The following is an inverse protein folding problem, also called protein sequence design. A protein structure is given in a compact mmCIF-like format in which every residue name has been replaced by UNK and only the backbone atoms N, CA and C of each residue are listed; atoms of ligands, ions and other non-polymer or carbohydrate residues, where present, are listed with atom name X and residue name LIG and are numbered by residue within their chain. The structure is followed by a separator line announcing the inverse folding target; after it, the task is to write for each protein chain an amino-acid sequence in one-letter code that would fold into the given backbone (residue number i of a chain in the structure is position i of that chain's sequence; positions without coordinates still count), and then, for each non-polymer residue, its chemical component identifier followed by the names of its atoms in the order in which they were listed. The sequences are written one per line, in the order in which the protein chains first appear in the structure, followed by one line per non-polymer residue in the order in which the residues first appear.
data_IF_979525755593
#
_entry.id   IF_979525755593
#
_cell.length_a   1.000
_cell.length_b   1.000
_cell.length_c   1.000
_cell.angle_alpha   90.00
_cell.angle_beta   90.00
_cell.angle_gamma   90.00
#
_symmetry.space_group_name_H-M   'P 1'
#
loop_
_entity.id
_entity.type
_entity.pdbx_description
1 polymer ?
#
# COMPACT_ATOMS: atom_id res chain seq x y z
N UNK A 1 -14.07 4.30 -6.41
CA UNK A 1 -12.72 4.37 -5.66
C UNK A 1 -12.43 2.88 -5.76
N UNK A 2 -10.89 2.29 -5.44
CA UNK A 2 -10.80 1.49 -6.16
C UNK A 2 -10.23 0.77 -4.86
N UNK A 3 -10.78 -0.61 -4.58
CA UNK A 3 -10.18 -1.15 -3.48
C UNK A 3 -9.61 -2.23 -3.15
N UNK A 4 -9.08 -3.09 -3.11
CA UNK A 4 -8.41 -4.54 -2.95
C UNK A 4 -7.94 -4.55 -1.31
N UNK A 5 -8.27 -5.86 -1.48
CA UNK A 5 -7.57 -6.68 0.07
C UNK A 5 -6.67 -8.10 -0.33
N UNK A 6 -6.00 -8.50 0.30
CA UNK A 6 -4.78 -9.19 0.60
C UNK A 6 -4.88 -9.93 2.04
N UNK A 7 -4.34 -11.04 2.81
CA UNK A 7 -3.75 -11.09 3.52
C UNK A 7 -2.56 -11.60 3.96
N UNK A 8 -1.88 -11.62 5.40
CA UNK A 8 -0.74 -11.49 5.14
C UNK A 8 -1.02 -12.52 6.55
N UNK A 9 -0.13 -13.64 7.16
CA UNK A 9 0.01 -14.62 7.97
C UNK A 9 1.28 -13.97 8.63
N UNK A 10 1.03 -13.64 9.93
CA UNK A 10 2.39 -13.03 10.92
C UNK A 10 3.49 -14.31 10.69
N UNK A 11 4.17 -14.24 11.09
CA UNK A 11 5.04 -14.62 11.03
C UNK A 11 6.04 -14.58 12.48
N UNK A 12 6.51 -15.26 13.72
CA UNK A 12 7.30 -15.09 14.81
C UNK A 12 8.32 -14.14 14.45
N UNK A 13 8.79 -13.74 13.34
CA UNK A 13 10.04 -13.12 13.13
C UNK A 13 9.48 -11.41 12.95
N UNK A 14 8.31 -11.44 12.98
CA UNK A 14 7.69 -9.60 13.00
C UNK A 14 6.87 -9.32 14.82
N UNK A 15 6.96 -10.10 15.09
CA UNK A 15 7.14 -10.19 16.61
C UNK A 15 7.68 -9.42 17.35
N UNK A 16 7.34 -8.61 18.50
CA UNK A 16 8.49 -8.37 19.45
C UNK A 16 8.65 -8.73 20.44
N UNK A 17 9.46 -8.61 21.63
CA UNK A 17 9.11 -8.78 23.07
C UNK A 17 7.87 -9.10 23.50
N UNK A 18 6.98 -8.09 23.45
CA UNK A 18 5.86 -7.88 24.05
C UNK A 18 4.81 -9.05 23.51
N UNK A 19 4.97 -9.94 22.02
CA UNK A 19 4.80 -10.74 21.59
C UNK A 19 3.32 -10.35 20.61
N UNK A 20 3.51 -8.65 20.09
CA UNK A 20 2.61 -8.70 18.88
C UNK A 20 3.74 -7.93 17.97
N UNK A 21 2.97 -7.41 16.89
CA UNK A 21 3.70 -7.10 15.73
C UNK A 21 4.39 -5.73 16.31
N UNK A 22 5.92 -5.91 15.84
CA UNK A 22 6.59 -4.68 15.79
C UNK A 22 6.19 -3.43 15.10
N UNK A 23 6.24 -2.56 15.40
CA UNK A 23 5.17 -1.35 14.69
C UNK A 23 6.00 -0.70 13.55
N UNK A 24 7.26 -1.05 13.47
CA UNK A 24 7.99 -0.73 12.26
C UNK A 24 7.14 -2.04 10.90
N UNK A 25 6.64 -2.51 11.10
CA UNK A 25 6.74 -3.38 9.96
C UNK A 25 5.00 -3.28 8.91
N UNK A 26 4.69 -2.41 9.93
CA UNK A 26 3.40 -2.06 9.14
C UNK A 26 3.17 -0.93 7.31
N UNK A 27 4.92 -0.37 8.01
CA UNK A 27 5.05 0.25 6.71
C UNK A 27 5.14 -1.01 5.41
N UNK A 28 5.65 -2.00 5.55
CA UNK A 28 5.82 -3.47 4.69
C UNK A 28 4.51 -3.94 4.43
N UNK A 29 3.47 -4.12 5.54
CA UNK A 29 2.13 -4.13 5.12
C UNK A 29 1.45 -3.59 3.95
N UNK A 30 1.64 -2.11 4.44
CA UNK A 30 1.55 -1.31 3.64
C UNK A 30 1.94 -0.82 2.11
N UNK A 31 2.72 -1.60 1.81
CA UNK A 31 3.19 -1.85 0.46
C UNK A 31 2.96 -3.01 -0.12
N UNK A 32 2.92 -4.46 0.34
CA UNK A 32 2.66 -5.55 0.15
C UNK A 32 1.08 -5.40 -0.67
N UNK A 33 -0.23 -4.67 0.40
CA UNK A 33 -1.72 -4.41 -0.18
C UNK A 33 -1.53 -3.55 -1.06
N UNK A 34 -0.76 -2.19 -1.63
CA UNK A 34 -0.69 -1.69 -2.89
C UNK A 34 0.07 -2.09 -3.99
N UNK A 35 1.06 -3.03 -3.41
CA UNK A 35 1.46 -3.58 -4.57
C UNK A 35 0.61 -4.74 -5.48
N UNK A 36 -0.34 -5.29 -4.65
CA UNK A 36 -1.30 -6.22 -4.51
C UNK A 36 -2.55 -5.71 -5.79
N UNK A 37 -2.41 -4.65 -5.39
CA UNK A 37 -3.48 -3.36 -5.93
C UNK A 37 -2.97 -3.01 -7.15
N UNK A 38 -1.57 -2.86 -7.13
CA UNK A 38 -1.31 -2.32 -8.77
C UNK A 38 -1.52 -3.77 -9.31
N UNK A 39 -1.02 -4.99 -9.12
CA UNK A 39 -0.94 -6.10 -9.62
C UNK A 39 -2.92 -6.39 -10.47
N UNK A 40 -3.33 -6.12 -9.34
CA UNK A 40 -5.04 -6.71 -9.82
C UNK A 40 -5.33 -5.71 -11.41
N UNK A 41 -4.91 -4.64 -11.40
CA UNK A 41 -4.85 -4.33 -12.80
C UNK A 41 -3.98 -4.17 -14.18
N UNK A 42 -3.23 -5.08 -13.53
CA UNK A 42 -2.08 -6.11 -14.74
C UNK A 42 -0.72 -5.57 -14.75
N UNK A 43 -0.39 -4.50 -13.76
CA UNK A 43 0.86 -4.18 -13.68
C UNK A 43 1.68 -4.51 -11.94
N UNK A 44 3.03 -4.74 -12.69
CA UNK A 44 3.78 -4.66 -10.98
C UNK A 44 4.85 -3.43 -10.76
N UNK A 45 4.95 -3.30 -9.76
CA UNK A 45 6.15 -2.15 -9.78
C UNK A 45 7.10 -2.09 -10.75
N UNK A 46 7.66 -3.44 -11.07
CA UNK A 46 8.74 -3.99 -11.69
C UNK A 46 8.42 -3.39 -13.11
N UNK A 47 6.91 -3.46 -13.81
CA UNK A 47 6.64 -3.16 -15.15
C UNK A 47 6.62 -1.41 -15.01
N UNK A 48 6.29 -0.98 -13.75
CA UNK A 48 6.25 0.63 -13.89
C UNK A 48 7.94 1.00 -13.63
N UNK A 49 8.92 0.43 -13.19
CA UNK A 49 10.19 1.07 -13.22
C UNK A 49 10.83 0.75 -14.82
N UNK A 50 10.39 -0.34 -15.53
CA UNK A 50 10.50 -0.62 -16.51
C UNK A 50 10.24 0.26 -17.53
N UNK A 51 9.21 1.22 -17.14
CA UNK A 51 8.71 2.67 -18.14
C UNK A 51 9.62 3.82 -17.90
N UNK A 52 10.42 3.67 -16.80
CA UNK A 52 11.32 4.43 -16.46
C UNK A 52 10.58 5.45 -15.15
N UNK A 53 9.96 5.00 -14.29
CA UNK A 53 8.86 5.67 -13.74
C UNK A 53 9.41 5.11 -11.81
N UNK A 54 9.57 5.38 -11.29
CA UNK A 54 10.12 5.16 -9.82
C UNK A 54 8.54 5.70 -9.03
N UNK A 55 8.42 5.43 -7.57
CA UNK A 55 7.26 5.67 -6.88
C UNK A 55 7.71 5.76 -5.45
N UNK A 56 8.77 6.62 -4.91
CA UNK A 56 9.01 7.00 -4.15
C UNK A 56 8.06 7.49 -3.08
N UNK A 57 8.11 7.05 -1.74
CA UNK A 57 7.42 7.07 -0.29
C UNK A 57 7.76 8.54 -0.25
N UNK A 58 7.43 9.50 0.27
CA UNK A 58 7.40 10.77 0.72
C UNK A 58 6.14 11.14 1.94
N UNK A 59 5.40 10.23 2.66
CA UNK A 59 5.03 10.35 3.51
C UNK A 59 3.77 9.10 4.49
N UNK A 60 4.37 8.84 5.97
CA UNK A 60 3.32 7.78 6.16
C UNK A 60 2.45 7.92 7.44
N UNK A 61 1.56 8.10 7.36
CA UNK A 61 0.83 8.32 8.96
C UNK A 61 0.08 7.17 8.90
N UNK A 62 0.58 6.87 10.44
CA UNK A 62 -0.33 5.03 10.71
C UNK A 62 -0.23 5.70 12.23
N UNK A 63 -1.88 4.97 12.71
CA UNK A 63 -2.31 4.51 13.59
C UNK A 63 -2.18 2.99 14.55
N UNK A 64 -2.04 3.32 15.51
CA UNK A 64 -2.11 1.80 16.15
C UNK A 64 -3.23 1.87 16.80
N UNK A 65 -4.43 1.15 16.64
CA UNK A 65 -5.78 0.74 17.19
C UNK A 65 -5.76 -0.69 18.68
N UNK A 66 -5.20 -1.86 17.84
CA UNK A 66 -5.34 -3.16 18.84
C UNK A 66 -3.81 -3.71 18.03
N UNK A 67 -3.50 -4.79 18.34
CA UNK A 67 -2.36 -5.06 18.43
C UNK A 67 -2.29 -6.08 17.47
N UNK A 68 -1.66 -6.60 15.82
CA UNK A 68 -1.80 -7.92 15.68
C UNK A 68 -0.68 -9.24 16.53
N UNK A 69 -0.86 -9.82 16.58
CA UNK A 69 -0.35 -11.59 17.39
C UNK A 69 0.66 -12.13 16.06
N UNK A 70 1.73 -13.02 16.45
CA UNK A 70 2.14 -13.97 16.21
C UNK A 70 0.94 -14.96 15.51
N UNK A 71 1.10 -15.82 14.23
CA UNK A 71 0.27 -16.58 13.87
C UNK A 71 -1.35 -16.02 13.17
N UNK A 72 -2.13 -14.54 14.02
CA UNK A 72 -2.76 -14.00 13.20
C UNK A 72 -2.37 -13.99 11.29
N UNK A 73 -3.88 -14.32 10.82
CA UNK A 73 -3.86 -14.03 9.67
C UNK A 73 -4.85 -12.62 9.63
N UNK A 74 -4.08 -11.59 9.12
CA UNK A 74 -4.39 -10.32 9.16
C UNK A 74 -4.63 -9.99 7.52
N UNK A 75 -6.06 -9.10 7.43
CA UNK A 75 -6.28 -8.52 6.26
C UNK A 75 -6.22 -7.27 5.87
N UNK A 76 -4.99 -6.65 4.72
CA UNK A 76 -4.79 -5.27 4.32
C UNK A 76 -5.99 -4.88 3.38
N UNK A 77 -6.79 -4.17 3.40
CA UNK A 77 -7.49 -3.43 2.46
C UNK A 77 -7.13 -2.09 2.35
N UNK A 78 -6.82 -2.28 0.80
CA UNK A 78 -5.96 -0.64 0.01
C UNK A 78 -7.25 -0.04 -0.52
N UNK A 79 -7.04 0.71 -0.51
CA UNK A 79 -8.16 2.12 -1.05
C UNK A 79 -7.27 3.01 -1.48
N UNK A 80 -7.92 3.47 -3.05
CA UNK A 80 -7.64 4.10 -3.66
C UNK A 80 -8.47 5.68 -3.90
N UNK A 81 -9.13 6.75 -3.07
CA UNK A 81 -10.07 7.04 -3.11
C UNK A 81 -10.32 8.46 -3.86
N UNK A 82 -9.12 8.81 -4.56
CA UNK A 82 -8.86 9.39 -6.07
C UNK A 82 -8.39 9.08 -6.76
N UNK A 83 -8.61 9.15 -8.22
CA UNK A 83 -7.45 8.83 -9.33
C UNK A 83 -6.99 9.88 -9.44
N UNK A 84 -5.07 10.15 -9.20
CA UNK A 84 -4.47 11.09 -9.34
C UNK A 84 -4.74 11.61 -10.74
N UNK A 85 -4.62 13.13 -10.15
CA UNK A 85 -4.39 14.03 -11.72
C UNK A 85 -3.43 14.88 -11.77
N UNK A 86 -2.10 14.31 -11.14
CA UNK A 86 -0.63 14.97 -11.38
C UNK A 86 0.19 14.02 -10.59
N UNK A 87 1.71 14.20 -9.66
CA UNK A 87 2.54 13.45 -10.10
C UNK A 87 1.99 12.61 -8.16
N UNK A 88 0.82 13.00 -8.06
CA UNK A 88 0.62 12.60 -6.45
C UNK A 88 0.14 11.18 -6.42
N UNK A 89 0.05 10.09 -5.43
CA UNK A 89 -0.85 8.93 -5.54
C UNK A 89 -1.06 9.28 -3.78
N UNK A 90 -2.36 8.67 -3.44
CA UNK A 90 -2.30 8.82 -1.60
C UNK A 90 -2.98 6.90 -1.86
N UNK A 91 -2.88 6.27 -1.26
CA UNK A 91 -3.02 4.53 -0.74
C UNK A 91 -3.72 5.02 0.57
N UNK A 92 -4.72 4.59 0.96
CA UNK A 92 -5.45 4.32 2.55
C UNK A 92 -5.27 2.76 2.70
N UNK A 93 -5.03 2.17 4.00
CA UNK A 93 -4.68 0.99 4.35
C UNK A 93 -5.75 0.79 5.91
N UNK A 94 -6.32 -0.36 6.01
CA UNK A 94 -7.26 -0.66 6.94
C UNK A 94 -6.82 -1.85 7.16
N UNK A 95 -6.32 -2.43 8.26
CA UNK A 95 -5.49 -3.80 8.79
C UNK A 95 -6.94 -3.83 9.54
N UNK A 96 -7.56 -5.83 9.38
CA UNK A 96 -8.06 -5.79 10.22
C UNK A 96 -7.43 -7.55 10.51
N UNK A 97 -7.82 -8.07 11.92
CA UNK A 97 -8.18 -9.65 12.44
C UNK A 97 -9.13 -10.27 11.31
N UNK A 98 -8.75 -11.72 11.31
CA UNK A 98 -9.81 -12.50 11.80
C UNK A 98 -11.06 -12.41 12.48
N UNK A 99 -11.20 -11.69 13.24
CA UNK A 99 -12.75 -11.21 14.12
C UNK A 99 -13.09 -10.12 13.23
N UNK A 100 -12.68 -9.61 12.34
CA UNK A 100 -12.84 -8.42 11.38
C UNK A 100 -13.05 -6.97 12.49
N UNK A 101 -11.84 -7.28 13.68
CA UNK A 101 -11.25 -5.86 14.34
C UNK A 101 -10.85 -5.32 13.35
N UNK A 102 -10.64 -4.48 13.44
CA UNK A 102 -10.00 -2.86 13.28
C UNK A 102 -8.48 -2.58 14.11
N UNK A 103 -7.46 -2.71 13.41
CA UNK A 103 -6.37 -3.10 14.09
C UNK A 103 -5.25 -1.11 14.38
N UNK A 104 -5.41 -1.23 12.80
CA UNK A 104 -4.59 -0.36 12.60
C UNK A 104 -5.05 0.28 11.12
N UNK A 105 -4.50 1.37 11.02
CA UNK A 105 -4.75 2.42 9.95
C UNK A 105 -3.69 2.83 9.46
N UNK A 106 -3.35 3.02 7.87
CA UNK A 106 -2.70 3.95 7.37
C UNK A 106 -2.88 4.77 5.97
N UNK A 107 -2.04 5.68 5.68
CA UNK A 107 -2.17 6.77 4.93
C UNK A 107 -0.55 6.48 4.26
N UNK A 108 -0.29 6.79 2.64
CA UNK A 108 0.69 6.65 2.41
C UNK A 108 0.58 7.23 1.40
N UNK A 109 1.76 8.68 0.93
CA UNK A 109 1.78 9.49 -0.16
C UNK A 109 3.12 8.67 -0.71
N UNK A 110 3.03 8.62 -2.04
CA UNK A 110 3.85 8.64 -2.60
C UNK A 110 3.73 9.26 -4.27
N UNK A 111 5.37 9.58 -4.51
CA UNK A 111 4.91 10.85 -6.02
C UNK A 111 5.42 9.67 -7.34
N UNK A 112 5.01 10.65 -8.16
CA UNK A 112 5.34 9.26 -9.54
C UNK A 112 6.62 10.09 -10.13
N UNK A 113 8.19 9.87 -10.38
CA UNK A 113 8.81 10.72 -10.92
C UNK A 113 9.47 9.94 -11.92
N UNK A 114 10.42 10.39 -13.06
CA UNK A 114 11.75 10.27 -13.62
C UNK A 114 12.22 9.38 -12.98
N UNK A 115 13.29 8.14 -13.65
CA UNK A 115 13.83 6.99 -12.82
C UNK A 115 15.52 8.02 -12.94
N UNK A 116 15.51 8.22 -14.22
CA UNK A 116 16.74 9.36 -14.93
C UNK A 116 17.12 10.50 -13.90
N UNK A 117 16.07 11.35 -14.10
CA UNK A 117 16.13 12.76 -13.55
C UNK A 117 15.80 13.13 -11.76
N UNK A 118 15.04 12.02 -11.72
CA UNK A 118 14.41 12.06 -10.24
C UNK A 118 13.54 13.17 -10.09
N UNK A 119 12.90 13.44 -11.28
CA UNK A 119 11.62 14.81 -11.33
C UNK A 119 10.39 14.18 -11.02
N UNK A 120 9.75 14.98 -10.57
CA UNK A 120 8.60 14.11 -10.67
C UNK A 120 7.91 14.57 -11.77
N UNK A 121 6.39 13.60 -12.10
CA UNK A 121 6.08 13.71 -13.14
C UNK A 121 4.52 12.78 -13.15
N UNK A 122 3.98 13.28 -14.35
CA UNK A 122 2.25 12.78 -13.96
C UNK A 122 2.20 11.43 -13.60
N UNK A 123 1.25 10.56 -13.61
CA UNK A 123 0.61 9.44 -13.71
C UNK A 123 1.12 8.78 -14.59
N UNK A 124 1.67 7.27 -15.13
CA UNK A 124 1.49 6.97 -16.42
C UNK A 124 -0.08 7.00 -17.01
N UNK A 125 -0.29 7.04 -18.35
CA UNK A 125 -1.57 6.98 -18.59
C UNK A 125 -1.93 5.81 -19.15
N UNK A 126 -1.04 4.71 -19.48
CA UNK A 126 -1.24 3.22 -18.79
C UNK A 126 -1.95 3.21 -17.63
N UNK A 127 -1.43 3.53 -16.75
CA UNK A 127 -2.32 3.32 -15.48
C UNK A 127 -3.76 4.02 -15.18
N UNK A 128 -3.20 5.17 -15.75
CA UNK A 128 -4.78 6.15 -15.40
C UNK A 128 -5.74 4.94 -16.30
N UNK A 129 -5.49 5.05 -17.99
CA UNK A 129 -6.44 4.32 -18.00
C UNK A 129 -7.23 2.83 -17.13
N UNK A 130 -6.34 2.03 -16.99
CA UNK A 130 -6.60 0.93 -16.53
C UNK A 130 -7.25 1.20 -14.90
N UNK A 131 -7.41 2.50 -14.50
CA UNK A 131 -7.74 2.76 -12.84
C UNK A 131 -9.11 3.49 -13.15
N UNK A 132 -9.21 4.31 -14.57
CA UNK A 132 -10.53 5.23 -14.62
C UNK A 132 -11.70 4.74 -14.45
N UNK A 133 -12.29 3.14 -14.92
CA UNK A 133 -13.21 2.44 -14.62
C UNK A 133 -14.00 2.26 -13.46
N UNK A 134 -13.04 2.80 -12.20
CA UNK A 134 -13.25 2.57 -10.60
C UNK A 134 -13.40 3.97 -10.10
N UNK A 135 -13.52 4.94 -11.36
CA UNK A 135 -14.12 6.72 -10.27
C UNK A 135 -15.25 7.27 -11.24
#
# INVERSE_FOLDING_TARGET
MFITETQIRIHYALTDQMGVVYHGHYAQFYEIGRSESIRQIGYTYKDIEAMGIIMPVVEINSRFLRPAKYDDLITVKTTLKELPTNFKIVFYSEIFNEQDELLNTGEVTLFFADAKTMKRCNMPEVLREKLAGYF
#
